data_IF_751017273961
#
_entry.id   IF_751017273961
#
_cell.length_a   1.000
_cell.length_b   1.000
_cell.length_c   1.000
_cell.angle_alpha   90.00
_cell.angle_beta   90.00
_cell.angle_gamma   90.00
#
_symmetry.space_group_name_H-M   'P 1'
#
loop_
_entity.id
_entity.type
_entity.pdbx_description
1 polymer ?
#
# COMPACT_ATOMS: atom_id res chain seq x y z
N UNK A 1 -8.06 -6.63 1.50
CA UNK A 1 -7.89 -6.61 0.09
C UNK A 1 -7.92 -7.96 -0.94
N UNK A 2 -6.78 -8.85 -0.47
CA UNK A 2 -7.12 -9.88 -1.16
C UNK A 2 -8.19 -10.74 -1.10
N UNK A 3 -8.68 -10.87 0.41
CA UNK A 3 -10.36 -11.86 -0.09
C UNK A 3 -10.96 -11.50 -1.13
N UNK A 4 -11.58 -9.90 -1.15
CA UNK A 4 -12.75 -9.09 -2.25
C UNK A 4 -12.01 -9.14 -3.48
N UNK A 5 -10.83 -9.22 -4.29
CA UNK A 5 -10.37 -9.83 -5.43
C UNK A 5 -10.17 -11.55 -5.41
N UNK A 6 -10.21 -12.16 -5.01
CA UNK A 6 -10.50 -13.52 -4.76
C UNK A 6 -11.81 -13.97 -5.10
N UNK A 7 -12.67 -13.24 -4.59
CA UNK A 7 -14.13 -13.14 -4.66
C UNK A 7 -14.13 -12.71 -6.10
N UNK A 8 -13.73 -11.06 -6.82
CA UNK A 8 -14.08 -10.68 -7.67
C UNK A 8 -13.53 -12.03 -8.95
N UNK A 9 -12.41 -12.49 -8.96
CA UNK A 9 -12.00 -13.27 -9.85
C UNK A 9 -12.84 -14.60 -9.99
N UNK A 10 -14.15 -15.05 -9.38
CA UNK A 10 -14.75 -16.07 -9.70
C UNK A 10 -16.55 -15.25 -9.89
N UNK A 11 -16.08 -14.04 -9.64
CA UNK A 11 -17.62 -13.72 -9.62
C UNK A 11 -18.15 -12.51 -10.68
N UNK A 12 -18.49 -12.13 -11.80
CA UNK A 12 -18.51 -11.77 -12.91
C UNK A 12 -19.23 -9.83 -12.25
N UNK A 13 -20.28 -10.12 -11.64
CA UNK A 13 -21.06 -9.10 -11.41
C UNK A 13 -20.71 -8.65 -9.69
N UNK A 14 -19.29 -8.79 -9.32
CA UNK A 14 -19.33 -8.62 -8.10
C UNK A 14 -18.39 -7.43 -8.02
N UNK A 15 -18.49 -6.32 -6.73
CA UNK A 15 -17.93 -5.48 -6.73
C UNK A 15 -16.94 -5.14 -5.83
N UNK A 16 -15.91 -5.33 -5.39
CA UNK A 16 -14.85 -5.77 -4.19
C UNK A 16 -15.26 -4.66 -3.20
N UNK A 17 -15.55 -4.55 -1.99
CA UNK A 17 -15.51 -3.53 -1.36
C UNK A 17 -14.83 -3.94 0.03
N UNK A 18 -14.62 -3.02 0.74
CA UNK A 18 -13.65 -2.64 1.73
C UNK A 18 -14.43 -1.27 2.71
N UNK A 19 -14.35 -1.50 3.86
CA UNK A 19 -14.99 -0.55 4.65
C UNK A 19 -13.82 -0.22 5.80
N UNK A 20 -13.06 0.40 6.26
CA UNK A 20 -12.34 0.80 7.45
C UNK A 20 -12.73 2.21 8.17
N UNK A 21 -13.03 1.51 9.38
CA UNK A 21 -13.61 2.58 10.52
C UNK A 21 -12.16 2.38 11.72
N UNK A 22 -11.97 4.10 11.81
CA UNK A 22 -11.09 3.88 12.61
C UNK A 22 -11.51 5.22 13.90
N UNK A 23 -11.19 4.49 14.90
CA UNK A 23 -11.78 5.83 15.98
C UNK A 23 -10.45 5.66 17.01
N UNK A 24 -10.34 7.08 17.15
CA UNK A 24 -8.93 6.99 17.78
C UNK A 24 -8.85 8.37 18.41
N UNK A 25 -8.44 7.92 19.96
CA UNK A 25 -8.72 9.22 20.90
C UNK A 25 -7.31 9.33 21.92
N UNK A 26 -7.43 9.60 22.78
CA UNK A 26 -6.60 9.74 23.92
C UNK A 26 -6.26 8.31 25.06
N UNK A 27 -7.27 7.36 25.33
CA UNK A 27 -7.08 6.30 25.55
C UNK A 27 -7.19 5.16 25.21
N UNK A 28 -7.87 5.03 23.51
CA UNK A 28 -7.57 4.06 22.79
C UNK A 28 -7.73 4.30 21.43
N UNK A 29 -7.59 3.22 20.59
CA UNK A 29 -7.78 3.19 19.38
C UNK A 29 -8.37 1.71 18.99
N UNK A 30 -9.83 2.12 18.28
CA UNK A 30 -10.63 0.99 17.50
C UNK A 30 -10.88 0.92 16.22
N UNK A 31 -10.11 -0.29 15.48
CA UNK A 31 -10.19 -0.38 14.22
C UNK A 31 -11.07 -1.53 13.93
N UNK A 32 -12.15 -1.18 12.99
CA UNK A 32 -12.89 -1.94 12.21
C UNK A 32 -12.81 -1.90 10.53
N UNK A 33 -12.43 -3.17 10.14
CA UNK A 33 -12.33 -3.99 9.29
C UNK A 33 -13.37 -4.45 8.58
N UNK A 34 -13.95 -4.40 7.41
CA UNK A 34 -14.71 -4.88 7.48
C UNK A 34 -14.71 -5.15 5.58
N UNK A 35 -15.02 -6.44 5.02
CA UNK A 35 -14.72 -6.89 3.16
C UNK A 35 -16.13 -7.61 3.05
N UNK A 36 -16.27 -7.52 2.22
CA UNK A 36 -17.58 -8.45 1.27
C UNK A 36 -17.12 -9.78 -0.04
N UNK A 37 -16.12 -9.97 0.82
CA UNK A 37 -15.38 -11.10 0.42
C UNK A 37 -16.35 -12.46 0.73
N UNK A 38 -15.30 -13.59 0.63
CA UNK A 38 -16.38 -14.81 0.43
C UNK A 38 -16.37 -15.35 2.24
N UNK A 39 -15.87 -14.93 3.08
CA UNK A 39 -15.58 -15.30 4.47
C UNK A 39 -14.59 -16.37 4.90
N UNK A 40 -14.86 -16.91 6.08
CA UNK A 40 -14.41 -18.08 6.59
C UNK A 40 -15.41 -19.36 5.75
N UNK A 41 -15.28 -19.81 4.78
CA UNK A 41 -15.89 -21.20 4.17
C UNK A 41 -14.64 -22.12 4.61
N UNK A 42 -15.16 -23.17 4.72
CA UNK A 42 -14.06 -23.96 4.65
C UNK A 42 -12.44 -23.98 3.96
N UNK A 43 -12.60 -23.70 2.83
CA UNK A 43 -11.11 -23.43 2.47
C UNK A 43 -10.06 -22.38 2.98
N UNK A 44 -10.79 -21.36 3.14
CA UNK A 44 -10.66 -19.63 3.72
C UNK A 44 -10.18 -20.38 5.06
N UNK A 45 -10.77 -21.00 5.58
CA UNK A 45 -10.83 -21.58 7.32
C UNK A 45 -8.99 -22.36 7.10
N UNK A 46 -8.97 -23.23 7.00
CA UNK A 46 -7.85 -23.95 6.87
C UNK A 46 -6.36 -23.36 6.70
N UNK A 47 -6.60 -22.65 5.34
CA UNK A 47 -5.12 -21.20 5.75
C UNK A 47 -5.42 -20.23 6.66
N UNK A 48 -6.27 -20.15 7.35
CA UNK A 48 -6.32 -19.02 8.39
C UNK A 48 -5.69 -19.92 9.83
N UNK A 49 -6.13 -21.13 9.91
CA UNK A 49 -6.21 -22.01 11.06
C UNK A 49 -4.67 -22.68 10.48
N UNK A 50 -4.05 -22.37 10.11
CA UNK A 50 -2.70 -23.11 9.67
C UNK A 50 -1.52 -21.68 9.76
N UNK A 51 -0.72 -21.63 10.14
CA UNK A 51 0.52 -20.62 10.22
C UNK A 51 1.28 -21.41 9.19
N UNK A 52 2.02 -20.60 7.83
CA UNK A 52 2.85 -20.55 7.20
C UNK A 52 2.34 -21.39 5.87
N UNK A 53 0.87 -21.70 5.89
CA UNK A 53 -0.16 -22.34 4.89
C UNK A 53 -0.20 -21.23 3.91
N UNK A 54 0.68 -21.34 2.17
CA UNK A 54 0.49 -21.06 1.44
C UNK A 54 -0.91 -21.21 1.21
N UNK A 55 -1.86 -19.86 0.55
CA UNK A 55 -3.24 -19.99 -0.27
C UNK A 55 -2.68 -19.63 -1.72
N UNK A 56 -2.96 -20.85 -2.29
CA UNK A 56 -2.68 -21.00 -4.01
C UNK A 56 -3.85 -20.31 -4.66
N UNK A 57 -4.72 -20.18 -4.42
CA UNK A 57 -5.65 -19.05 -5.01
C UNK A 57 -5.28 -17.41 -4.68
N UNK A 58 -4.43 -17.02 -3.79
CA UNK A 58 -3.52 -16.10 -3.71
C UNK A 58 -2.17 -16.14 -4.66
N UNK A 59 -1.86 -16.90 -5.02
CA UNK A 59 -0.52 -17.10 -5.67
C UNK A 59 -0.98 -16.82 -6.95
N UNK A 60 -2.09 -17.60 -7.19
CA UNK A 60 -2.50 -17.24 -9.27
C UNK A 60 -2.97 -15.82 -9.20
N UNK A 61 -3.27 -14.99 -8.36
CA UNK A 61 -3.14 -13.70 -8.50
C UNK A 61 -2.20 -12.60 -8.55
N UNK A 62 -1.06 -13.72 -8.23
CA UNK A 62 0.52 -12.75 -7.98
C UNK A 62 0.43 -11.89 -6.47
N UNK A 63 0.00 -12.20 -5.74
CA UNK A 63 -0.39 -12.48 -4.16
C UNK A 63 0.73 -13.10 -3.21
N UNK A 64 1.50 -12.40 -2.97
CA UNK A 64 2.62 -13.03 -1.59
C UNK A 64 2.18 -13.16 -0.34
N UNK A 65 1.09 -14.06 -0.01
CA UNK A 65 0.83 -14.10 1.31
C UNK A 65 1.46 -14.74 2.97
N UNK A 66 2.66 -14.15 3.10
CA UNK A 66 3.18 -14.26 4.57
C UNK A 66 2.73 -14.58 5.27
N UNK A 67 1.52 -14.93 5.63
CA UNK A 67 0.70 -15.01 6.77
C UNK A 67 0.33 -14.80 7.87
N UNK A 68 1.82 -13.97 8.02
CA UNK A 68 1.90 -13.48 9.07
C UNK A 68 1.30 -12.21 9.71
N UNK A 69 0.79 -11.46 9.20
CA UNK A 69 0.01 -10.22 9.40
C UNK A 69 -1.40 -10.16 10.65
N UNK A 70 -1.93 -11.30 10.86
CA UNK A 70 -2.47 -11.68 12.11
C UNK A 70 -1.55 -11.66 13.10
N UNK A 71 -0.20 -12.04 13.06
CA UNK A 71 0.38 -12.50 14.42
C UNK A 71 0.39 -10.47 14.87
N UNK A 72 0.78 -9.80 14.00
CA UNK A 72 0.55 -8.84 14.39
C UNK A 72 -0.71 -7.72 15.12
N UNK A 73 -1.70 -8.86 15.20
CA UNK A 73 -2.72 -8.13 15.82
C UNK A 73 -2.48 -8.63 17.29
N UNK A 74 -2.29 -9.85 17.98
CA UNK A 74 -1.63 -10.43 18.78
C UNK A 74 -0.63 -9.91 19.84
N UNK A 75 0.16 -8.78 19.19
CA UNK A 75 1.13 -8.11 19.59
C UNK A 75 0.58 -6.47 20.03
N UNK A 76 -0.07 -6.47 19.29
CA UNK A 76 -0.91 -5.19 19.25
C UNK A 76 -2.24 -4.35 19.84
N UNK A 77 -3.36 -5.52 19.61
CA UNK A 77 -4.42 -5.76 20.17
C UNK A 77 -4.28 -5.93 21.91
N UNK A 78 -5.16 -5.52 22.35
CA UNK A 78 -6.32 -5.99 23.71
C UNK A 78 -6.57 -6.95 23.91
N UNK A 79 -7.88 -6.92 22.39
CA UNK A 79 -8.49 -7.41 22.29
C UNK A 79 -9.05 -7.34 20.56
N UNK A 80 -9.17 -8.53 19.71
CA UNK A 80 -9.90 -8.10 18.51
C UNK A 80 -10.57 -9.60 18.35
N UNK A 81 -11.50 -9.60 17.15
CA UNK A 81 -12.49 -10.24 17.04
C UNK A 81 -13.02 -10.42 15.41
N UNK A 82 -13.01 -11.56 14.91
CA UNK A 82 -13.74 -12.08 13.79
C UNK A 82 -15.18 -12.18 13.80
N UNK A 83 -15.93 -10.96 13.11
CA UNK A 83 -17.33 -11.59 12.44
C UNK A 83 -17.40 -12.24 11.21
N UNK A 84 -17.80 -13.34 10.85
CA UNK A 84 -17.84 -13.91 9.47
C UNK A 84 -19.16 -14.68 9.18
N UNK A 85 -19.54 -14.07 7.61
CA UNK A 85 -20.74 -14.83 6.96
C UNK A 85 -20.23 -15.49 5.65
N UNK A 86 -20.25 -16.66 5.71
CA UNK A 86 -19.95 -17.43 4.91
C UNK A 86 -21.22 -18.65 4.34
N UNK A 87 -21.09 -19.57 2.81
CA UNK A 87 -22.01 -20.16 2.76
C UNK A 87 -20.92 -21.62 3.05
N UNK A 88 -21.90 -22.25 3.73
CA UNK A 88 -21.60 -23.83 3.58
C UNK A 88 -21.66 -24.75 2.77
N UNK A 89 -21.33 -25.84 2.80
CA UNK A 89 -21.07 -27.02 1.97
C UNK A 89 -22.64 -27.20 1.32
N UNK A 90 -23.98 -26.98 1.74
CA UNK A 90 -25.28 -27.02 1.66
C UNK A 90 -26.16 -25.75 1.00
N UNK A 91 -24.79 -24.61 0.55
CA UNK A 91 -25.06 -23.18 0.47
C UNK A 91 -25.91 -22.53 1.27
N UNK A 92 -25.79 -22.41 2.64
CA UNK A 92 -26.35 -21.87 3.23
C UNK A 92 -26.11 -21.01 3.74
N UNK A 93 -26.58 -19.84 4.37
CA UNK A 93 -25.68 -18.83 4.83
C UNK A 93 -24.73 -19.25 6.03
N UNK A 94 -23.89 -18.79 6.95
CA UNK A 94 -23.70 -19.27 8.65
C UNK A 94 -22.92 -17.68 8.60
N UNK A 95 -23.15 -17.47 9.98
CA UNK A 95 -22.15 -16.74 10.65
C UNK A 95 -21.89 -17.38 11.64
N UNK A 96 -20.34 -16.53 11.99
CA UNK A 96 -19.93 -16.72 13.49
C UNK A 96 -19.20 -15.44 14.24
N UNK A 97 -19.07 -15.61 15.28
CA UNK A 97 -17.92 -14.74 15.94
C UNK A 97 -17.03 -15.13 16.67
N UNK A 98 -15.92 -14.88 16.42
CA UNK A 98 -13.92 -15.80 16.83
C UNK A 98 -13.73 -14.61 17.40
N UNK A 99 -13.39 -14.40 18.56
CA UNK A 99 -12.63 -13.96 19.36
C UNK A 99 -10.69 -13.81 19.26
N UNK A 100 -10.48 -13.25 19.02
CA UNK A 100 -8.39 -13.47 18.84
C UNK A 100 -7.76 -13.07 19.42
N UNK A 101 -6.68 -13.77 19.96
CA UNK A 101 -6.68 -15.13 19.47
C UNK A 101 -7.68 -15.78 20.29
N UNK A 102 -8.14 -17.25 19.99
CA UNK A 102 -9.44 -17.79 20.29
C UNK A 102 -9.19 -18.44 21.40
N UNK A 103 -7.48 -18.99 21.59
CA UNK A 103 -7.62 -19.81 22.81
C UNK A 103 -6.44 -19.96 22.99
N UNK A 104 -5.70 -20.09 24.72
CA UNK A 104 -4.80 -20.08 25.26
C UNK A 104 -3.87 -20.95 23.77
N UNK A 105 -4.25 -22.05 23.85
CA UNK A 105 -3.44 -23.38 22.99
C UNK A 105 -3.48 -22.90 21.29
N UNK A 106 -4.26 -22.18 21.07
CA UNK A 106 -4.28 -21.80 19.07
C UNK A 106 -4.76 -20.59 19.00
N UNK A 107 -3.85 -19.99 18.00
CA UNK A 107 -4.41 -17.97 17.39
C UNK A 107 -5.96 -18.45 16.86
N UNK A 108 -6.18 -19.50 16.44
CA UNK A 108 -7.71 -19.66 15.76
C UNK A 108 -8.44 -20.80 15.94
N UNK A 109 -9.70 -20.82 16.09
CA UNK A 109 -10.16 -22.08 16.39
C UNK A 109 -11.40 -21.87 16.25
N UNK A 110 -12.21 -22.14 14.84
CA UNK A 110 -13.10 -22.03 13.96
C UNK A 110 -14.52 -22.75 14.51
N UNK A 111 -14.39 -24.34 15.29
CA UNK A 111 -14.89 -25.31 15.83
C UNK A 111 -15.27 -25.06 17.05
N UNK A 112 -14.51 -23.95 17.77
CA UNK A 112 -14.82 -23.96 19.09
C UNK A 112 -16.29 -22.88 19.38
N UNK A 113 -16.81 -22.45 18.74
CA UNK A 113 -17.71 -21.29 18.69
C UNK A 113 -19.21 -21.85 17.84
N UNK A 114 -20.21 -21.05 18.24
CA UNK A 114 -21.29 -21.25 17.79
C UNK A 114 -21.65 -20.92 16.10
N UNK A 115 -22.38 -21.50 15.83
CA UNK A 115 -22.79 -21.22 14.49
C UNK A 115 -24.41 -20.46 14.49
N UNK A 116 -24.47 -19.98 13.41
CA UNK A 116 -25.88 -19.54 13.62
C UNK A 116 -26.23 -19.38 11.47
N UNK A 117 -27.62 -19.90 11.59
CA UNK A 117 -27.88 -19.73 10.23
C UNK A 117 -28.74 -17.98 9.78
N UNK A 118 -27.97 -17.60 8.86
CA UNK A 118 -28.38 -16.23 8.26
C UNK A 118 -28.68 -16.36 7.15
N UNK A 119 -29.90 -15.01 6.64
CA UNK A 119 -30.12 -14.55 5.68
C UNK A 119 -29.31 -13.24 4.62
N UNK A 120 -28.13 -13.15 5.19
CA UNK A 120 -26.78 -11.75 4.38
C UNK A 120 -26.23 -12.46 3.48
N UNK A 121 -25.74 -11.72 2.65
CA UNK A 121 -24.57 -11.46 1.97
C UNK A 121 -22.93 -12.45 2.85
N UNK A 122 -22.01 -12.84 1.99
CA UNK A 122 -21.16 -12.80 2.96
C UNK A 122 -20.02 -12.04 3.10
N UNK A 123 -19.39 -11.95 4.21
CA UNK A 123 -18.25 -10.86 4.57
C UNK A 123 -17.40 -11.17 5.93
N UNK A 124 -16.13 -10.31 5.68
CA UNK A 124 -15.65 -10.32 7.57
C UNK A 124 -15.50 -9.51 7.54
N UNK A 125 -15.37 -9.20 8.80
CA UNK A 125 -15.97 -8.34 9.73
C UNK A 125 -14.46 -8.23 10.77
N UNK A 126 -13.33 -8.02 11.14
CA UNK A 126 -12.39 -7.57 12.24
C UNK A 126 -12.74 -6.36 12.97
N UNK A 127 -12.66 -6.63 14.19
CA UNK A 127 -12.79 -5.13 15.03
C UNK A 127 -11.44 -5.68 16.11
N UNK A 128 -10.48 -4.48 16.28
CA UNK A 128 -9.56 -4.54 16.97
C UNK A 128 -9.57 -3.43 17.82
N UNK A 129 -9.12 -3.44 19.37
CA UNK A 129 -8.85 -2.60 20.26
C UNK A 129 -7.81 -2.48 20.84
N UNK A 130 -6.97 -1.43 20.77
CA UNK A 130 -5.65 -1.09 21.09
C UNK A 130 -5.57 0.35 22.40
N UNK A 131 -5.01 -0.11 23.65
CA UNK A 131 -5.21 -0.04 24.74
C UNK A 131 -4.17 0.03 25.86
N UNK A 132 -3.12 -1.03 25.27
CA UNK A 132 -1.79 -1.25 25.91
C UNK A 132 -1.28 0.12 25.39
N UNK A 133 -0.29 0.75 26.83
CA UNK A 133 0.41 1.44 26.66
C UNK A 133 1.46 1.62 25.84
N UNK A 134 1.96 0.76 25.60
CA UNK A 134 2.86 0.80 24.08
C UNK A 134 2.44 0.48 22.74
N UNK A 135 1.37 0.08 22.77
CA UNK A 135 0.77 -0.06 21.47
C UNK A 135 -0.05 1.00 21.22
N UNK A 136 -0.22 1.78 22.06
CA UNK A 136 -1.57 2.97 21.91
C UNK A 136 -0.69 4.25 21.91
N UNK A 137 0.78 4.43 22.39
CA UNK A 137 1.89 4.99 22.30
C UNK A 137 2.24 5.16 20.46
N UNK A 138 2.33 3.54 19.70
CA UNK A 138 2.69 3.60 18.65
C UNK A 138 1.36 4.29 17.77
N UNK A 139 0.43 3.79 17.92
CA UNK A 139 -0.67 4.14 17.52
C UNK A 139 -0.71 6.00 17.30
N UNK A 140 -0.84 6.23 18.69
CA UNK A 140 -0.73 7.94 18.74
C UNK A 140 0.61 8.52 17.94
N UNK A 141 1.72 8.15 18.17
CA UNK A 141 2.83 8.41 16.90
C UNK A 141 2.26 8.55 15.52
N UNK A 142 1.62 7.39 15.00
CA UNK A 142 0.97 6.96 13.46
C UNK A 142 -0.15 8.47 13.73
N UNK A 143 -0.87 8.86 14.33
CA UNK A 143 -1.31 9.58 14.03
C UNK A 143 -1.52 11.06 14.31
N UNK A 144 -0.10 11.29 15.08
CA UNK A 144 0.06 12.50 15.14
C UNK A 144 0.77 12.61 13.19
N UNK A 145 1.55 11.65 13.08
CA UNK A 145 1.46 12.03 11.08
C UNK A 145 0.96 12.20 10.84
N UNK A 146 -0.04 11.63 10.71
CA UNK A 146 -1.57 11.71 10.35
C UNK A 146 -3.18 12.30 10.69
N UNK A 147 -2.62 13.57 11.11
CA UNK A 147 -3.68 14.03 12.02
C UNK A 147 -5.43 14.35 11.61
N UNK A 148 -5.67 14.22 10.20
CA UNK A 148 -6.68 14.39 9.60
C UNK A 148 -6.97 13.24 8.45
N UNK A 149 -8.21 13.53 7.85
CA UNK A 149 -8.73 12.38 6.79
C UNK A 149 -8.02 12.86 5.73
N UNK A 150 -6.95 14.04 5.59
CA UNK A 150 -6.70 14.42 3.82
C UNK A 150 -5.04 13.53 4.08
N UNK A 151 -4.22 13.18 4.88
CA UNK A 151 -3.21 13.12 5.00
C UNK A 151 -3.16 11.64 5.05
N UNK A 152 -4.10 10.87 6.26
CA UNK A 152 -4.12 9.29 5.90
C UNK A 152 -4.88 9.37 4.99
N UNK A 153 -5.87 9.85 4.39
CA UNK A 153 -6.01 9.39 2.56
C UNK A 153 -5.13 8.94 1.96
N UNK A 154 -3.86 10.16 1.91
CA UNK A 154 -2.91 10.39 1.30
C UNK A 154 -1.60 9.42 1.49
N UNK A 155 -1.56 8.99 2.61
CA UNK A 155 -0.62 7.71 3.52
C UNK A 155 -1.54 6.55 2.64
N UNK A 156 -2.71 6.31 2.87
CA UNK A 156 -3.54 5.19 2.54
C UNK A 156 -3.44 4.69 0.91
N UNK A 157 -3.24 5.57 -0.06
CA UNK A 157 -2.91 5.45 -1.23
C UNK A 157 -1.63 5.24 -1.53
N UNK A 158 -0.87 6.31 -1.10
CA UNK A 158 0.69 5.86 -1.09
C UNK A 158 1.72 4.34 -0.16
N UNK A 159 0.43 3.89 0.41
CA UNK A 159 0.77 2.41 1.05
C UNK A 159 0.44 1.42 0.11
N UNK A 160 -1.16 1.36 -0.67
CA UNK A 160 -2.00 0.58 -1.13
C UNK A 160 -2.28 0.88 -2.96
N UNK A 161 -1.09 1.47 -3.25
CA UNK A 161 -1.34 2.61 -4.77
C UNK A 161 -1.21 1.30 -5.42
N UNK A 162 -0.57 -0.08 -5.57
CA UNK A 162 -0.69 -1.15 -7.02
C UNK A 162 -1.97 -1.92 -6.90
N UNK A 163 -2.32 -2.49 -5.62
CA UNK A 163 -3.91 -2.92 -5.49
C UNK A 163 -4.75 -1.89 -6.43
N UNK A 164 -4.52 -0.58 -5.76
CA UNK A 164 -6.13 0.23 -5.69
C UNK A 164 -5.79 0.25 -7.67
N UNK A 165 -4.72 1.07 -8.16
CA UNK A 165 -4.83 1.15 -9.38
C UNK A 165 -4.83 -0.38 -10.05
N UNK A 166 -4.81 -1.13 -9.69
CA UNK A 166 -4.25 -1.94 -10.99
C UNK A 166 -6.14 -2.92 -10.70
N UNK A 167 -6.97 -2.90 -9.84
CA UNK A 167 -8.07 -3.03 -9.96
C UNK A 167 -9.37 -2.27 -9.63
N UNK A 168 -10.05 -2.16 -11.26
CA UNK A 168 -10.57 -1.04 -11.29
C UNK A 168 -12.08 -0.98 -10.58
N UNK A 169 -12.70 -2.13 -10.46
CA UNK A 169 -14.35 -2.30 -9.47
C UNK A 169 -13.66 -2.15 -8.09
N UNK A 170 -12.78 -1.79 -7.34
CA UNK A 170 -12.34 -1.87 -5.49
C UNK A 170 -12.95 -0.82 -5.38
N UNK A 171 -13.29 -0.67 -4.47
CA UNK A 171 -14.29 0.08 -3.21
C UNK A 171 -13.82 0.26 -2.37
N UNK A 172 -13.02 1.39 -1.60
CA UNK A 172 -12.41 1.25 -0.12
C UNK A 172 -13.15 2.68 0.14
N UNK A 173 -13.93 2.42 1.11
CA UNK A 173 -14.51 3.32 2.07
C UNK A 173 -13.71 3.62 3.13
N UNK A 174 -12.99 4.40 3.87
CA UNK A 174 -12.59 4.82 5.01
C UNK A 174 -13.62 5.86 6.15
N UNK A 175 -13.20 5.75 7.29
CA UNK A 175 -13.91 6.68 8.46
C UNK A 175 -13.08 6.67 9.15
N UNK A 176 -12.45 7.76 9.67
CA UNK A 176 -11.44 8.16 10.61
C UNK A 176 -11.78 9.16 11.49
N UNK A 177 -12.52 8.88 12.65
CA UNK A 177 -12.76 9.80 13.85
C UNK A 177 -14.09 10.44 13.46
N UNK A 178 -15.36 9.90 12.16
CA UNK A 178 -16.23 10.10 11.44
C UNK A 178 -16.10 10.73 9.98
N UNK A 179 -14.70 11.10 10.11
CA UNK A 179 -14.75 11.83 8.69
C UNK A 179 -14.69 10.73 7.82
N UNK A 180 -15.43 10.57 6.68
CA UNK A 180 -16.24 9.50 5.50
C UNK A 180 -15.43 9.93 4.21
N UNK A 181 -14.28 9.10 3.73
CA UNK A 181 -14.04 9.30 2.11
C UNK A 181 -13.82 8.14 1.29
N UNK A 182 -13.99 7.71 0.56
CA UNK A 182 -14.13 6.87 -0.70
C UNK A 182 -12.39 7.02 -1.51
N UNK A 183 -12.04 6.05 -1.79
CA UNK A 183 -11.26 5.98 -2.95
C UNK A 183 -11.46 4.41 -3.37
N UNK A 184 -11.11 5.12 -4.89
CA UNK A 184 -11.74 4.30 -6.04
C UNK A 184 -10.05 4.26 -7.22
N UNK A 185 -9.81 3.58 -8.07
CA UNK A 185 -9.59 3.49 -8.77
C UNK A 185 -9.03 5.54 -10.06
N UNK A 186 -10.30 5.52 -10.15
CA UNK A 186 -10.80 6.60 -10.86
C UNK A 186 -10.56 8.49 -10.10
N UNK A 187 -10.66 7.77 -9.13
CA UNK A 187 -10.50 9.20 -7.81
C UNK A 187 -8.69 9.32 -7.80
N UNK A 188 -7.91 8.36 -8.31
CA UNK A 188 -6.49 8.56 -8.20
C UNK A 188 -5.96 8.70 -9.75
N UNK A 189 -6.58 8.16 -10.57
CA UNK A 189 -6.15 8.02 -12.14
C UNK A 189 -6.19 9.76 -12.59
N UNK A 190 -7.28 10.80 -11.93
CA UNK A 190 -7.52 11.91 -12.36
C UNK A 190 -6.17 12.79 -12.01
N UNK A 191 -5.66 12.42 -10.82
CA UNK A 191 -4.26 13.25 -10.14
C UNK A 191 -3.24 12.51 -10.52
N UNK A 192 -2.96 11.55 -11.06
CA UNK A 192 -1.98 10.90 -11.78
C UNK A 192 -1.22 10.99 -13.46
N UNK A 193 0.18 11.12 -13.39
CA UNK A 193 0.57 10.99 -14.70
C UNK A 193 1.49 9.72 -14.84
N UNK A 194 1.08 8.92 -15.79
CA UNK A 194 1.83 7.69 -16.39
C UNK A 194 3.11 7.90 -17.37
N UNK A 195 4.24 7.63 -17.42
CA UNK A 195 5.23 7.12 -18.29
C UNK A 195 5.10 5.94 -18.58
N UNK A 196 4.93 5.55 -19.60
CA UNK A 196 6.39 4.23 -19.92
C UNK A 196 7.19 3.84 -20.33
N UNK A 197 8.13 2.52 -20.02
CA UNK A 197 9.50 2.66 -21.17
C UNK A 197 9.81 1.48 -21.26
N UNK A 198 10.75 0.93 -21.92
CA UNK A 198 11.12 -0.55 -22.17
C UNK A 198 12.85 0.43 -21.89
N UNK A 199 13.72 -1.20 -21.43
CA UNK A 199 14.52 -1.77 -21.08
C UNK A 199 15.00 -2.74 -21.23
N UNK A 200 16.65 -2.83 -21.83
CA UNK A 200 17.23 -4.58 -21.76
C UNK A 200 18.25 -4.13 -20.73
N UNK A 201 18.25 -5.14 -20.05
CA UNK A 201 18.79 -5.21 -18.82
C UNK A 201 19.98 -6.17 -18.67
N UNK A 202 20.78 -6.40 -17.76
CA UNK A 202 21.97 -6.98 -17.58
C UNK A 202 21.49 -8.61 -18.50
N UNK A 203 20.77 -9.07 -17.88
CA UNK A 203 20.08 -10.64 -18.51
C UNK A 203 20.24 -10.73 -20.04
N UNK A 204 20.22 -9.89 -20.68
CA UNK A 204 19.69 -9.45 -22.00
C UNK A 204 18.02 -9.42 -22.28
N UNK A 205 17.33 -9.49 -21.27
CA UNK A 205 16.06 -9.55 -21.02
C UNK A 205 15.39 -8.14 -21.39
N UNK A 206 14.70 -8.11 -22.13
CA UNK A 206 14.00 -6.56 -22.23
C UNK A 206 12.68 -6.67 -21.00
N UNK A 207 12.70 -5.73 -20.62
CA UNK A 207 11.20 -5.24 -19.32
C UNK A 207 11.14 -4.08 -19.58
N UNK A 208 9.14 -3.81 -19.49
CA UNK A 208 8.60 -2.83 -19.42
C UNK A 208 8.48 -2.13 -18.45
N UNK A 209 8.82 -1.11 -18.10
CA UNK A 209 8.45 -0.18 -16.42
C UNK A 209 7.22 1.07 -17.17
N UNK A 210 6.73 0.64 -15.61
CA UNK A 210 5.56 2.32 -15.57
C UNK A 210 6.15 2.60 -14.65
N UNK A 211 6.06 4.38 -14.79
CA UNK A 211 6.49 5.16 -13.68
C UNK A 211 5.36 6.23 -13.62
N UNK A 212 5.07 6.13 -12.33
CA UNK A 212 3.77 6.77 -11.57
C UNK A 212 3.91 8.04 -10.97
N UNK A 213 3.46 9.22 -11.14
CA UNK A 213 3.53 10.59 -10.32
C UNK A 213 1.96 10.84 -10.04
N UNK A 214 2.13 10.92 -8.86
CA UNK A 214 0.78 11.01 -7.97
C UNK A 214 1.27 12.47 -7.17
N UNK A 215 0.44 13.08 -7.99
CA UNK A 215 0.27 14.75 -7.40
C UNK A 215 0.05 14.64 -5.75
N UNK A 216 0.56 15.52 -5.19
CA UNK A 216 0.39 15.63 -3.88
C UNK A 216 0.65 17.01 -2.83
N UNK A 217 0.51 17.44 -2.10
CA UNK A 217 0.60 18.89 -1.49
C UNK A 217 2.16 19.27 -0.70
N UNK A 218 2.99 17.87 -0.96
CA UNK A 218 4.36 18.65 -0.51
C UNK A 218 5.31 18.89 -1.49
N UNK A 219 5.79 20.41 -2.27
CA UNK A 219 6.63 20.41 -2.73
C UNK A 219 7.67 19.61 -2.88
N UNK A 220 8.39 19.67 -4.08
CA UNK A 220 9.64 18.33 -3.94
C UNK A 220 10.63 19.33 -4.01
N UNK A 221 11.74 18.78 -3.08
CA UNK A 221 12.83 19.41 -2.55
C UNK A 221 14.17 18.75 -2.73
N UNK A 222 15.41 18.76 -3.45
CA UNK A 222 16.58 18.26 -3.30
C UNK A 222 16.28 16.71 -3.91
N UNK A 223 16.65 15.78 -3.36
CA UNK A 223 16.57 14.03 -3.59
C UNK A 223 15.15 13.54 -2.88
N UNK A 224 14.32 13.39 -4.39
CA UNK A 224 13.16 12.63 -3.77
C UNK A 224 13.09 11.35 -4.37
N UNK A 225 12.98 10.30 -3.57
CA UNK A 225 12.82 8.98 -3.67
C UNK A 225 11.80 8.18 -4.39
N UNK A 226 12.09 7.19 -5.54
CA UNK A 226 11.35 6.95 -6.27
C UNK A 226 10.75 5.13 -5.42
N UNK A 227 9.85 5.24 -5.18
CA UNK A 227 9.18 3.62 -4.38
C UNK A 227 8.74 2.82 -5.21
N UNK A 228 9.85 1.95 -5.33
CA UNK A 228 9.77 0.34 -6.30
C UNK A 228 8.65 -0.51 -5.16
N UNK A 229 7.71 -0.99 -6.65
CA UNK A 229 6.92 -2.04 -5.97
C UNK A 229 7.04 -3.30 -6.67
N UNK A 230 7.34 -4.54 -5.79
CA UNK A 230 7.15 -6.00 -6.05
C UNK A 230 6.03 -6.80 -6.11
N UNK A 231 5.85 -7.28 -6.88
CA UNK A 231 4.44 -8.15 -6.22
C UNK A 231 3.04 -7.32 -5.66
N UNK A 232 2.53 -6.10 -5.98
CA UNK A 232 2.13 -5.35 -5.09
C UNK A 232 2.31 -4.55 -4.43
N UNK A 233 3.48 -5.08 -3.53
CA UNK A 233 4.00 -4.57 -2.67
C UNK A 233 5.35 -3.75 -2.25
N UNK A 234 5.33 -2.84 -1.63
CA UNK A 234 6.71 -1.71 -1.46
C UNK A 234 7.98 -2.22 -1.05
N UNK A 235 8.73 -2.79 -2.18
CA UNK A 235 10.16 -3.24 -2.34
C UNK A 235 11.26 -2.38 -2.02
N UNK A 236 12.56 -2.44 -1.43
CA UNK A 236 13.55 -1.90 -1.23
C UNK A 236 14.40 -2.31 -2.20
N UNK A 237 15.40 -1.75 -3.07
CA UNK A 237 16.31 -2.18 -3.73
C UNK A 237 17.55 -2.55 -2.90
N UNK A 238 18.13 -3.71 -3.09
CA UNK A 238 19.19 -4.42 -2.68
C UNK A 238 20.67 -3.29 -2.12
N UNK A 239 21.14 -2.85 -3.56
CA UNK A 239 21.93 -2.15 -3.58
C UNK A 239 21.81 -0.81 -4.07
N UNK A 240 21.08 0.03 -3.76
CA UNK A 240 21.01 1.16 -3.82
C UNK A 240 19.53 1.73 -3.23
N UNK A 241 19.27 2.86 -4.07
CA UNK A 241 18.17 3.36 -3.72
C UNK A 241 17.49 3.99 -5.63
N UNK A 242 16.40 4.29 -5.88
CA UNK A 242 15.90 5.35 -7.19
C UNK A 242 15.76 6.61 -6.44
N UNK A 243 16.02 7.87 -7.37
CA UNK A 243 15.74 8.97 -7.17
C UNK A 243 15.62 10.47 -8.09
N UNK A 244 14.81 10.74 -7.63
CA UNK A 244 15.21 12.35 -8.59
C UNK A 244 15.43 13.69 -8.37
N UNK A 245 16.33 14.26 -8.31
CA UNK A 245 16.50 15.68 -7.84
C UNK A 245 16.09 17.08 -8.54
N UNK A 246 15.40 17.56 -7.88
CA UNK A 246 14.49 18.72 -8.40
C UNK A 246 13.72 19.76 -7.41
N UNK A 247 13.97 21.07 -7.26
CA UNK A 247 13.05 21.87 -6.61
C UNK A 247 11.97 21.96 -7.82
N UNK A 248 10.76 21.68 -7.26
CA UNK A 248 9.29 22.23 -7.93
C UNK A 248 8.57 22.51 -6.87
N UNK A 249 7.11 23.21 -6.99
CA UNK A 249 6.77 24.08 -6.49
C UNK A 249 5.39 22.99 -6.11
N UNK A 250 5.46 22.66 -7.09
CA UNK A 250 4.16 21.24 -7.18
C UNK A 250 4.72 19.92 -6.87
N UNK A 251 4.04 19.52 -5.96
CA UNK A 251 4.93 17.89 -5.46
C UNK A 251 4.69 16.82 -5.99
N UNK A 252 4.97 15.82 -6.14
CA UNK A 252 4.54 14.45 -6.50
C UNK A 252 5.22 13.12 -5.69
N UNK A 253 4.29 12.51 -5.41
CA UNK A 253 5.07 10.70 -5.04
C UNK A 253 5.29 10.13 -6.09
N UNK A 254 6.72 9.59 -6.53
CA UNK A 254 6.87 9.00 -7.88
C UNK A 254 6.97 6.93 -7.54
N UNK A 255 6.37 6.33 -8.45
CA UNK A 255 6.37 4.79 -8.01
C UNK A 255 6.52 4.77 -9.16
N UNK A 256 7.87 3.53 -9.19
CA UNK A 256 7.87 2.69 -10.38
C UNK A 256 7.33 1.07 -10.22
N UNK A 257 7.06 0.79 -11.43
CA UNK A 257 6.13 -0.64 -10.96
C UNK A 257 7.07 -1.80 -12.34
N UNK A 258 7.24 -2.48 -12.09
CA UNK A 258 7.70 -3.85 -13.15
C UNK A 258 7.60 -5.13 -12.74
N UNK A 259 7.43 -6.06 -14.16
CA UNK A 259 7.44 -7.48 -13.75
C UNK A 259 9.11 -7.39 -13.44
N UNK A 260 10.04 -6.67 -13.88
CA UNK A 260 11.52 -7.12 -13.54
C UNK A 260 11.63 -7.07 -11.92
N UNK A 261 10.70 -6.18 -11.39
CA UNK A 261 10.76 -6.15 -9.76
C UNK A 261 10.11 -7.82 -9.00
N UNK A 262 9.23 -8.02 -10.01
CA UNK A 262 8.76 -9.32 -9.79
C UNK A 262 9.64 -10.76 -9.69
N UNK A 263 10.21 -10.27 -10.39
CA UNK A 263 10.93 -11.34 -10.34
C UNK A 263 12.41 -11.73 -9.68
N UNK A 264 13.05 -10.66 -9.38
CA UNK A 264 13.79 -10.31 -8.63
C UNK A 264 14.00 -9.99 -7.18
N UNK A 265 12.11 -9.78 -6.47
CA UNK A 265 12.21 -9.84 -5.70
C UNK A 265 12.20 -11.32 -4.24
N UNK A 266 12.65 -10.80 -2.88
CA UNK A 266 13.28 -11.68 -2.09
C UNK A 266 11.71 -12.32 -1.89
N UNK A 267 12.08 -13.99 -0.93
CA UNK A 267 10.53 -14.83 -0.76
C UNK A 267 9.48 -14.05 0.62
N UNK A 268 9.97 -12.75 0.88
CA UNK A 268 9.23 -11.96 2.17
C UNK A 268 8.45 -10.79 1.16
N UNK A 269 9.00 -10.34 -0.02
CA UNK A 269 8.43 -9.30 -0.88
C UNK A 269 9.00 -7.62 -0.15
N UNK A 270 9.90 -8.10 0.45
CA UNK A 270 10.59 -7.42 0.63
C UNK A 270 11.99 -5.83 -0.20
N UNK A 271 12.80 -7.16 -0.37
CA UNK A 271 13.90 -7.20 -0.97
C UNK A 271 14.14 -7.13 -2.70
N UNK A 272 14.21 -6.30 -3.68
CA UNK A 272 14.75 -6.64 -5.00
C UNK A 272 16.17 -6.47 -5.41
N UNK A 273 16.56 -7.90 -5.17
CA UNK A 273 18.12 -8.13 -5.60
C UNK A 273 18.30 -8.08 -6.89
N UNK A 274 18.67 -6.72 -7.49
CA UNK A 274 19.34 -6.39 -8.77
C UNK A 274 20.60 -6.27 -8.97
N UNK A 275 21.48 -5.83 -9.75
CA UNK A 275 22.71 -5.63 -10.40
C UNK A 275 22.65 -3.77 -9.81
N UNK A 276 23.81 -3.37 -9.86
CA UNK A 276 23.94 -1.97 -9.71
C UNK A 276 24.14 -1.04 -11.10
N UNK A 277 24.55 -2.13 -11.90
CA UNK A 277 24.42 -2.09 -13.32
C UNK A 277 22.78 -1.61 -14.12
N UNK A 278 21.99 -2.62 -13.36
CA UNK A 278 20.65 -2.26 -13.63
C UNK A 278 20.09 -1.20 -13.17
N UNK A 279 20.06 -0.86 -11.69
CA UNK A 279 19.92 0.37 -11.38
C UNK A 279 20.33 1.24 -11.99
N UNK A 280 21.51 1.67 -12.13
CA UNK A 280 21.87 2.64 -12.85
C UNK A 280 21.25 2.78 -14.25
N UNK A 281 21.15 2.06 -14.78
CA UNK A 281 20.39 1.73 -16.20
C UNK A 281 18.93 2.47 -16.26
N UNK A 282 18.37 2.31 -15.15
CA UNK A 282 17.17 2.45 -14.92
C UNK A 282 17.46 3.81 -14.53
N UNK A 283 17.87 4.23 -13.41
CA UNK A 283 17.99 5.56 -12.83
C UNK A 283 18.18 6.34 -13.87
N UNK A 284 18.95 6.38 -15.12
CA UNK A 284 19.53 7.26 -16.03
C UNK A 284 18.08 7.36 -17.18
N UNK A 285 17.48 6.20 -17.15
CA UNK A 285 16.10 6.79 -18.06
C UNK A 285 14.95 7.21 -17.28
N UNK A 286 14.50 7.14 -16.17
CA UNK A 286 14.34 7.63 -15.40
C UNK A 286 14.45 9.27 -15.46
N UNK A 287 15.35 9.39 -15.68
CA UNK A 287 16.43 10.85 -15.16
C UNK A 287 15.90 11.20 -16.45
N UNK A 288 15.99 11.26 -17.63
CA UNK A 288 15.66 11.15 -19.00
C UNK A 288 14.37 11.79 -19.53
N UNK A 289 13.62 10.86 -18.53
CA UNK A 289 12.35 11.27 -18.82
C UNK A 289 11.65 12.40 -17.77
N UNK A 290 11.77 12.45 -16.49
CA UNK A 290 11.69 13.26 -15.51
C UNK A 290 12.53 14.61 -16.20
N UNK A 291 13.29 15.17 -16.27
CA UNK A 291 14.13 16.15 -17.28
C UNK A 291 13.44 16.69 -18.16
N UNK A 292 13.19 15.19 -18.98
CA UNK A 292 12.06 15.95 -20.16
C UNK A 292 10.70 16.86 -19.90
N UNK A 293 10.30 16.03 -18.82
CA UNK A 293 8.97 16.26 -18.41
C UNK A 293 9.06 17.83 -17.19
N UNK A 294 10.23 18.06 -16.53
CA UNK A 294 10.34 19.39 -15.73
C UNK A 294 11.21 20.49 -16.18
N UNK A 295 11.06 19.96 -17.73
CA UNK A 295 12.49 20.99 -18.66
C UNK A 295 11.99 22.48 -18.00
N UNK A 296 10.58 22.80 -18.39
CA UNK A 296 10.26 24.37 -17.75
C UNK A 296 10.96 25.02 -16.59
N UNK A 297 10.82 24.18 -15.66
CA UNK A 297 11.37 24.20 -14.10
C UNK A 297 12.44 24.41 -14.21
N UNK A 298 13.37 23.63 -14.35
CA UNK A 298 14.69 22.94 -14.68
C UNK A 298 15.22 24.60 -14.99
N UNK A 299 14.44 24.92 -16.36
CA UNK A 299 15.13 26.20 -16.55
C UNK A 299 14.81 27.35 -16.05
N UNK A 300 13.49 27.37 -15.38
CA UNK A 300 13.20 28.64 -14.29
C UNK A 300 13.92 28.20 -13.75
N UNK A 301 14.51 27.70 -12.37
CA UNK A 301 15.21 27.31 -11.65
C UNK A 301 16.75 27.50 -12.03
N UNK A 302 17.45 27.17 -13.11
CA UNK A 302 18.27 27.50 -13.78
C UNK A 302 18.73 28.94 -13.37
N UNK A 303 17.64 30.07 -14.43
CA UNK A 303 17.42 31.53 -14.65
C UNK A 303 17.65 32.01 -13.06
N UNK A 304 16.72 32.17 -12.03
CA UNK A 304 16.36 32.08 -11.27
C UNK A 304 18.13 32.07 -10.04
N UNK A 305 18.74 31.12 -9.71
CA UNK A 305 20.22 30.67 -9.96
C UNK A 305 21.00 31.57 -10.01
N UNK A 306 20.75 32.01 -11.48
CA UNK A 306 22.22 32.49 -11.88
C UNK A 306 21.81 34.22 -11.32
N UNK A 307 20.52 34.78 -11.49
CA UNK A 307 20.36 35.83 -11.06
C UNK A 307 20.45 35.93 -9.66
N UNK A 308 20.00 35.37 -8.57
CA UNK A 308 20.83 34.92 -7.25
C UNK A 308 22.34 35.28 -7.33
N UNK A 309 22.66 34.23 -7.91
CA UNK A 309 24.50 34.15 -7.93
C UNK A 309 25.06 35.96 -8.64
N UNK A 310 24.27 36.27 -9.45
CA UNK A 310 24.59 37.61 -10.21
C UNK A 310 24.19 38.77 -9.15
N UNK A 311 23.48 38.70 -8.28
CA UNK A 311 23.00 39.32 -7.20
C UNK A 311 23.83 39.80 -6.11
N UNK A 312 24.39 38.29 -5.79
CA UNK A 312 25.77 37.93 -4.57
C UNK A 312 26.56 38.71 -4.61
N UNK A 313 27.42 38.31 -5.88
CA UNK A 313 28.02 38.99 -6.62
C UNK A 313 28.65 40.30 -6.99
N UNK A 314 27.32 40.79 -7.13
CA UNK A 314 27.60 42.50 -6.63
C UNK A 314 27.50 43.00 -5.74
N UNK A 315 27.10 42.12 -4.31
CA UNK A 315 26.67 42.52 -2.97
C UNK A 315 28.42 42.27 -2.67
N UNK A 316 29.06 41.34 -2.72
CA UNK A 316 30.35 40.97 -2.49
C UNK A 316 31.35 40.55 -3.45
N UNK A 317 31.65 42.10 -4.26
CA UNK A 317 32.57 41.92 -4.80
C UNK A 317 34.26 41.47 -4.78
N UNK A 318 34.45 41.18 -3.39
CA UNK A 318 35.65 40.43 -3.56
C UNK A 318 35.67 38.98 -2.58
N UNK A 319 34.59 38.18 -3.21
CA UNK A 319 34.53 36.81 -3.17
C UNK A 319 34.24 36.34 -4.39
N UNK A 320 35.55 35.77 -5.10
CA UNK A 320 35.99 35.30 -6.36
C UNK A 320 35.46 33.62 -5.47
N UNK A 321 34.06 33.66 -6.56
CA UNK A 321 33.73 31.87 -6.04
C UNK A 321 34.58 31.34 -7.57
N UNK A 322 35.33 30.52 -6.55
CA UNK A 322 36.33 29.49 -7.76
C UNK A 322 34.84 28.37 -8.45
#
# INVERSE_FOLDING_TARGET
IHAVLIRESKEKDYVPELNLNVVFDEIQCKIELTDNGEGFNEKNRKYFEELDKKNSEKEKLNFHPLGQGRLAIVYFADSAEYETVYKDETGKYRKKTIPYPSTSEGLFSFSAYEEVEVKNSTYTKLTILINKQLALGRAKTFFKNYPNSELFKQWFIETFFPFIISNEALVINISLNGDCFTIKKDSIEAETQKESFELTLSDDNKYSFILWLIKNNKPMHGDNPIICFARNLRASLSNGHLSYSIDNSEGYTLYLTSIFFDEYVDTKGERIDVSCDDIICIQNKINEILDNKFKKVIEQNRKETQRNLKNFKSRYPSLDLF
#
